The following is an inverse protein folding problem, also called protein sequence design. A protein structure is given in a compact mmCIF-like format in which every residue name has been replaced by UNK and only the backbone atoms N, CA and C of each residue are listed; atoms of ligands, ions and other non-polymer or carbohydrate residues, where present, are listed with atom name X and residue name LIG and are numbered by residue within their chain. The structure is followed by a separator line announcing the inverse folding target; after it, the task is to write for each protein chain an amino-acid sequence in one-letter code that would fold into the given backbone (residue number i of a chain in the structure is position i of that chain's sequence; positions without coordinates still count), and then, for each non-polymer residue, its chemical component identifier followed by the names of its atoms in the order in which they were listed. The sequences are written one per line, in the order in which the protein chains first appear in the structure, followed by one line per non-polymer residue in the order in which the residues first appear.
data_IF_666789333210
#
_entry.id   IF_666789333210
#
_cell.length_a   1.000
_cell.length_b   1.000
_cell.length_c   1.000
_cell.angle_alpha   90.00
_cell.angle_beta   90.00
_cell.angle_gamma   90.00
#
_symmetry.space_group_name_H-M   'P 1'
#
loop_
_entity.id
_entity.type
_entity.pdbx_description
1 polymer ?
#
# COMPACT_ATOMS: atom_id res chain seq x y z
N UNK A 1 -11.94 -14.04 -22.00
CA UNK A 1 -10.86 -13.05 -21.94
C UNK A 1 -11.02 -11.41 -21.99
N UNK A 2 -10.36 -10.75 -21.20
CA UNK A 2 -10.63 -9.06 -21.23
C UNK A 2 -9.62 -8.56 -22.09
N UNK A 3 -10.60 -8.68 -23.44
CA UNK A 3 -9.92 -7.65 -24.51
C UNK A 3 -10.04 -5.82 -24.14
N UNK A 4 -9.23 -5.29 -25.47
CA UNK A 4 -8.37 -4.24 -25.05
C UNK A 4 -9.81 -3.26 -25.18
N UNK A 5 -11.19 -3.53 -25.89
CA UNK A 5 -11.78 -3.08 -25.89
C UNK A 5 -13.16 -3.36 -24.57
N UNK A 6 -12.89 -4.32 -24.28
CA UNK A 6 -14.08 -4.33 -23.78
C UNK A 6 -13.23 -3.60 -21.86
N UNK A 7 -11.74 -4.05 -22.03
CA UNK A 7 -11.60 -3.41 -20.18
C UNK A 7 -11.14 -1.65 -20.88
N UNK A 8 -11.24 -0.76 -21.92
CA UNK A 8 -11.75 0.58 -22.09
C UNK A 8 -13.41 0.94 -22.23
N UNK A 9 -13.87 0.02 -22.53
CA UNK A 9 -15.48 0.24 -22.22
C UNK A 9 -15.96 0.73 -20.53
N UNK A 10 -15.50 -0.71 -19.75
CA UNK A 10 -15.24 -1.06 -18.35
C UNK A 10 -14.64 0.46 -17.65
N UNK A 11 -13.37 0.89 -18.39
CA UNK A 11 -13.29 1.52 -17.51
C UNK A 11 -13.57 3.20 -17.92
N UNK A 12 -14.28 3.40 -19.01
CA UNK A 12 -15.08 4.78 -19.05
C UNK A 12 -16.47 4.62 -18.31
N UNK A 13 -16.82 3.42 -17.98
CA UNK A 13 -17.69 3.14 -17.13
C UNK A 13 -18.06 3.91 -15.69
N UNK A 14 -17.11 3.37 -15.29
CA UNK A 14 -16.51 3.68 -13.91
C UNK A 14 -15.84 5.03 -13.91
N UNK A 15 -15.93 5.84 -14.76
CA UNK A 15 -15.53 7.26 -14.20
C UNK A 15 -16.22 8.56 -14.66
N UNK A 16 -15.95 9.43 -14.08
CA UNK A 16 -17.18 10.57 -14.50
C UNK A 16 -17.12 10.96 -16.14
N UNK A 17 -18.60 11.16 -16.10
CA UNK A 17 -18.43 11.57 -17.93
C UNK A 17 -18.09 12.53 -18.51
N UNK A 18 -17.21 13.68 -17.92
CA UNK A 18 -16.21 14.57 -18.49
C UNK A 18 -15.18 14.03 -18.47
N UNK A 19 -14.51 12.83 -17.93
CA UNK A 19 -13.34 12.51 -17.36
C UNK A 19 -13.27 11.14 -18.57
N UNK A 20 -14.42 10.51 -18.65
CA UNK A 20 -14.38 9.24 -19.87
C UNK A 20 -14.37 9.80 -21.33
N UNK A 21 -14.83 10.74 -21.59
CA UNK A 21 -14.92 11.32 -22.54
C UNK A 21 -13.37 11.83 -23.35
N UNK A 22 -12.92 12.14 -22.18
CA UNK A 22 -11.28 12.61 -22.85
C UNK A 22 -10.38 11.09 -22.56
N UNK A 23 -10.84 10.15 -22.60
CA UNK A 23 -10.01 8.81 -22.25
C UNK A 23 -9.67 8.57 -23.43
N UNK A 24 -8.17 8.41 -23.88
CA UNK A 24 -7.50 7.74 -25.35
C UNK A 24 -7.03 6.34 -25.16
N UNK A 25 -7.57 5.67 -25.61
CA UNK A 25 -7.21 4.16 -26.44
C UNK A 25 -6.40 3.71 -27.26
N UNK A 26 -5.82 2.57 -26.68
CA UNK A 26 -4.81 2.25 -27.63
C UNK A 26 -4.95 0.32 -27.41
N UNK A 27 -3.38 -0.48 -28.24
CA UNK A 27 -3.58 -1.63 -27.69
C UNK A 27 -2.78 -2.09 -26.73
N UNK A 28 -2.68 -2.51 -25.60
CA UNK A 28 -2.19 -3.02 -24.34
C UNK A 28 -0.98 -3.24 -24.81
N UNK A 29 0.19 -3.03 -24.41
CA UNK A 29 1.76 -3.20 -24.30
C UNK A 29 1.66 -5.13 -23.36
N UNK A 30 0.77 -4.37 -22.30
CA UNK A 30 0.32 -5.92 -20.94
C UNK A 30 -0.52 -5.72 -20.02
N UNK A 31 -0.99 -6.96 -19.94
CA UNK A 31 -2.24 -7.59 -19.13
C UNK A 31 -1.86 -8.73 -18.29
N UNK A 32 -2.39 -7.85 -16.86
CA UNK A 32 -2.32 -9.42 -16.06
C UNK A 32 -3.46 -8.37 -14.85
N UNK A 33 -3.88 -10.01 -13.73
CA UNK A 33 -4.83 -9.53 -12.58
C UNK A 33 -3.80 -9.81 -11.65
N UNK A 34 -3.58 -8.88 -11.03
CA UNK A 34 -2.92 -8.89 -9.30
C UNK A 34 -3.86 -9.17 -8.47
N UNK A 35 -3.90 -10.29 -7.74
CA UNK A 35 -4.64 -10.27 -6.25
C UNK A 35 -4.29 -9.41 -5.29
N UNK A 36 -5.25 -9.33 -4.68
CA UNK A 36 -5.13 -8.24 -3.42
C UNK A 36 -4.71 -9.01 -2.18
N UNK A 37 -3.89 -8.37 -1.41
CA UNK A 37 -3.06 -9.42 -0.15
C UNK A 37 -2.49 -8.57 0.77
N UNK A 38 -2.95 -8.74 1.71
CA UNK A 38 -2.02 -8.57 2.83
C UNK A 38 -1.52 -9.66 3.83
N UNK A 39 -0.06 -9.03 3.62
CA UNK A 39 0.62 -10.12 4.62
C UNK A 39 1.61 -9.86 5.41
N UNK A 40 2.34 -9.77 6.57
CA UNK A 40 3.22 -9.45 7.38
C UNK A 40 3.98 -10.60 8.02
N UNK A 41 5.51 -10.90 7.96
CA UNK A 41 6.02 -12.00 8.95
C UNK A 41 6.70 -11.24 9.82
N UNK A 42 6.59 -11.95 11.02
CA UNK A 42 7.05 -11.17 12.31
C UNK A 42 7.86 -12.73 13.05
N UNK A 43 9.10 -12.35 13.26
CA UNK A 43 10.15 -11.32 13.31
C UNK A 43 10.50 -11.74 11.86
N UNK A 44 11.06 -10.02 11.35
CA UNK A 44 11.39 -10.32 10.15
C UNK A 44 13.08 -10.55 10.09
N UNK A 45 14.17 -11.21 11.18
CA UNK A 45 15.20 -11.64 11.43
C UNK A 45 15.12 -13.02 11.89
N UNK A 46 15.93 -14.02 11.25
CA UNK A 46 16.39 -15.24 12.26
C UNK A 46 17.97 -15.62 12.36
N UNK A 47 18.11 -15.43 13.59
CA UNK A 47 19.65 -15.06 13.63
C UNK A 47 20.51 -14.31 12.19
N UNK A 48 21.16 -14.70 11.30
CA UNK A 48 21.64 -13.87 10.22
C UNK A 48 21.06 -14.11 9.37
N UNK A 49 20.10 -14.22 8.55
CA UNK A 49 18.99 -14.42 7.89
C UNK A 49 18.10 -12.60 8.29
N UNK A 50 18.10 -11.83 7.13
CA UNK A 50 16.85 -10.89 7.41
C UNK A 50 16.05 -10.35 5.85
N UNK A 51 14.67 -10.36 6.18
CA UNK A 51 13.80 -10.42 5.32
C UNK A 51 13.59 -8.97 5.27
N UNK A 52 13.58 -8.72 3.49
CA UNK A 52 12.81 -7.32 3.32
C UNK A 52 11.92 -7.45 1.95
N UNK A 53 11.10 -6.13 2.23
CA UNK A 53 9.86 -5.79 1.32
C UNK A 53 9.38 -6.98 1.05
N UNK A 54 9.12 -7.41 -0.10
CA UNK A 54 7.87 -8.87 -0.71
C UNK A 54 8.42 -9.79 0.17
N UNK A 55 9.50 -10.44 0.77
CA UNK A 55 10.26 -11.45 1.59
C UNK A 55 9.64 -11.61 2.67
N UNK A 56 9.02 -10.16 3.81
CA UNK A 56 8.50 -10.08 4.88
C UNK A 56 6.58 -9.50 4.94
N UNK A 57 6.93 -8.41 4.08
CA UNK A 57 5.30 -8.11 3.83
C UNK A 57 4.68 -7.80 2.77
N UNK A 58 3.84 -8.27 2.27
CA UNK A 58 2.71 -7.88 1.31
C UNK A 58 1.26 -6.41 1.38
N UNK A 59 1.79 -5.86 0.77
CA UNK A 59 0.20 -4.85 0.89
C UNK A 59 -0.82 -4.46 -0.48
N UNK A 60 -1.70 -4.16 0.00
CA UNK A 60 -2.59 -3.95 -1.51
C UNK A 60 -2.13 -2.66 -2.07
N UNK A 61 -2.37 -2.94 -3.82
CA UNK A 61 -1.34 -1.99 -4.53
C UNK A 61 -2.29 -0.27 -4.02
N UNK A 62 -3.47 -0.45 -3.81
CA UNK A 62 -4.65 1.03 -3.64
C UNK A 62 -3.44 2.12 -2.67
N UNK A 63 -2.72 1.54 -1.57
CA UNK A 63 -2.08 2.41 -0.55
C UNK A 63 -0.68 2.85 -1.85
N UNK A 64 -0.36 2.28 -2.82
CA UNK A 64 1.38 2.83 -3.30
C UNK A 64 2.43 2.40 -2.18
N UNK A 65 2.21 1.39 -1.60
CA UNK A 65 3.22 1.25 -0.55
C UNK A 65 4.15 -0.10 -0.34
N UNK A 66 4.33 -0.70 -1.18
CA UNK A 66 4.95 -2.41 -1.75
C UNK A 66 6.31 -1.89 -1.55
N UNK A 67 7.02 -1.53 -2.84
CA UNK A 67 8.44 -0.81 -2.85
C UNK A 67 8.83 0.23 -1.60
N UNK A 68 7.99 0.88 -1.31
CA UNK A 68 8.46 2.33 -0.80
C UNK A 68 8.64 1.70 0.38
N UNK A 69 8.03 0.57 1.57
CA UNK A 69 8.63 -0.42 2.48
C UNK A 69 9.69 -0.60 2.17
N UNK A 70 9.39 -1.79 0.84
CA UNK A 70 10.77 -2.26 1.07
C UNK A 70 12.16 -1.36 1.14
N UNK A 71 12.31 -0.28 0.54
CA UNK A 71 13.12 1.04 0.24
C UNK A 71 13.08 1.22 2.13
N UNK A 72 12.27 1.48 2.77
CA UNK A 72 12.73 1.50 4.04
C UNK A 72 13.48 0.34 4.95
N UNK A 73 13.08 -0.68 4.61
CA UNK A 73 13.75 -2.22 4.94
C UNK A 73 15.14 -1.99 4.80
N UNK A 74 15.36 -1.72 3.61
CA UNK A 74 16.86 -1.72 3.21
C UNK A 74 17.44 -0.64 3.92
N UNK A 75 16.64 0.53 3.93
CA UNK A 75 17.91 1.61 5.33
C UNK A 75 17.57 1.16 6.12
N UNK A 76 16.95 0.84 6.95
CA UNK A 76 17.20 0.50 7.72
C UNK A 76 18.30 -0.83 8.40
N UNK A 77 18.22 -2.27 7.41
CA UNK A 77 19.27 -2.87 7.36
C UNK A 77 20.40 -2.64 6.96
N UNK A 78 20.54 -1.62 6.37
CA UNK A 78 21.90 -1.01 5.85
C UNK A 78 22.39 -0.25 7.14
N UNK A 79 21.75 0.76 7.72
CA UNK A 79 22.41 1.52 9.19
C UNK A 79 22.71 0.34 9.76
N UNK A 80 22.03 -0.42 10.43
CA UNK A 80 22.75 -1.88 11.18
C UNK A 80 23.97 -2.53 10.91
N UNK A 81 23.86 -2.90 9.53
CA UNK A 81 24.65 -3.35 8.86
C UNK A 81 26.46 -2.43 8.99
N UNK A 82 25.75 -1.74 8.58
CA UNK A 82 26.96 0.03 8.40
C UNK A 82 27.46 0.02 9.97
N UNK A 83 26.30 -0.45 10.89
CA UNK A 83 27.00 0.10 12.33
C UNK A 83 27.98 -1.47 13.07
N UNK A 84 27.36 -2.79 12.34
CA UNK A 84 28.11 -3.80 12.92
C UNK A 84 29.45 -3.82 12.15
N UNK A 85 29.61 -3.59 10.82
CA UNK A 85 30.92 -3.81 9.79
C UNK A 85 31.80 -2.39 10.47
N UNK A 86 31.47 -1.12 10.70
CA UNK A 86 32.16 -0.22 11.49
C UNK A 86 32.47 -0.11 12.55
N UNK A 87 31.54 -0.36 13.58
CA UNK A 87 31.93 0.07 14.96
C UNK A 87 31.54 -1.13 15.79
N UNK A 88 31.83 -2.26 15.07
CA UNK A 88 31.49 -3.97 15.52
C UNK A 88 30.20 -4.21 16.86
N UNK A 89 29.25 -3.13 16.62
CA UNK A 89 27.68 -3.63 17.65
C UNK A 89 26.81 -3.95 16.58
N UNK A 90 25.89 -4.96 17.42
CA UNK A 90 24.92 -5.77 16.79
C UNK A 90 23.52 -4.63 17.29
N UNK A 91 23.68 -3.72 17.71
CA UNK A 91 22.55 -3.31 18.25
C UNK A 91 21.49 -2.71 17.47
N UNK A 92 22.11 -2.11 16.21
CA UNK A 92 21.20 -1.78 14.95
C UNK A 92 20.52 -3.05 14.64
N UNK A 93 20.88 -4.24 14.06
CA UNK A 93 20.57 -5.40 14.07
C UNK A 93 19.36 -6.02 14.65
N UNK A 94 19.68 -5.82 15.74
CA UNK A 94 19.20 -6.74 16.73
C UNK A 94 17.68 -5.84 16.86
N UNK A 95 17.65 -4.43 16.65
CA UNK A 95 16.89 -3.43 16.92
C UNK A 95 16.20 -3.53 15.42
N UNK A 96 16.31 -4.40 14.09
CA UNK A 96 15.91 -4.18 12.90
C UNK A 96 14.61 -4.24 12.73
N UNK A 97 13.95 -5.67 13.35
CA UNK A 97 12.53 -6.03 12.98
C UNK A 97 12.10 -4.96 13.95
N UNK A 98 12.04 -4.28 15.37
CA UNK A 98 11.11 -3.78 15.95
C UNK A 98 11.20 -2.20 15.24
N UNK A 99 12.51 -1.81 14.37
CA UNK A 99 12.10 -0.23 14.12
C UNK A 99 11.05 -0.83 12.57
N UNK A 100 11.77 -1.82 11.54
CA UNK A 100 11.17 -1.98 10.32
C UNK A 100 9.41 -2.01 10.63
N UNK A 101 8.89 -3.00 10.81
CA UNK A 101 7.88 -3.58 11.29
C UNK A 101 6.98 -2.26 12.33
N UNK A 102 7.36 -1.28 12.76
CA UNK A 102 6.39 -0.18 13.17
C UNK A 102 6.36 0.67 12.43
N UNK A 103 6.82 0.44 11.03
CA UNK A 103 6.64 1.62 9.79
C UNK A 103 6.27 0.42 8.98
N UNK A 104 5.90 -1.02 8.81
CA UNK A 104 5.22 -1.72 7.95
C UNK A 104 3.49 -1.73 8.38
N UNK A 105 3.71 -1.84 9.94
CA UNK A 105 2.31 -1.84 10.12
C UNK A 105 1.16 -0.37 9.59
N UNK A 106 2.01 0.81 9.99
CA UNK A 106 1.46 2.28 9.46
C UNK A 106 1.08 1.79 8.31
N UNK A 107 1.55 1.34 7.38
CA UNK A 107 2.08 1.62 5.87
C UNK A 107 0.68 0.32 5.74
N UNK A 108 0.55 -0.72 6.05
CA UNK A 108 -0.33 -1.87 5.84
C UNK A 108 -1.84 -1.24 6.57
N UNK A 109 -1.79 -0.57 7.49
CA UNK A 109 -3.35 -0.36 8.03
C UNK A 109 -3.70 1.30 7.30
N UNK A 110 -2.87 1.32 6.50
CA UNK A 110 -3.45 2.55 5.59
C UNK A 110 -3.50 2.16 4.18
N UNK A 111 -2.72 0.68 3.59
CA UNK A 111 -3.24 0.58 2.47
C UNK A 111 -4.51 -0.44 2.39
N UNK A 112 -5.16 -0.87 3.86
CA UNK A 112 -6.01 -1.75 4.21
C UNK A 112 -7.23 -0.80 3.82
N UNK A 113 -7.59 0.44 4.88
CA UNK A 113 -8.28 1.51 4.37
C UNK A 113 -8.50 2.07 3.55
N UNK A 114 -7.89 2.27 2.47
CA UNK A 114 -8.06 2.76 1.21
C UNK A 114 -8.54 1.56 0.56
N UNK A 115 -8.24 0.81 0.76
CA UNK A 115 -9.05 -0.47 -0.37
C UNK A 115 -10.46 -1.08 0.30
N UNK A 116 -10.56 -0.75 1.70
CA UNK A 116 -12.23 -0.97 2.26
C UNK A 116 -12.85 0.63 1.63
N UNK A 117 -12.01 1.96 1.77
CA UNK A 117 -12.76 2.41 1.22
C UNK A 117 -13.29 2.92 -0.45
N UNK A 118 -12.49 2.19 -0.80
CA UNK A 118 -12.45 2.36 -3.00
C UNK A 118 -12.95 1.37 -3.74
N UNK A 119 -13.04 0.13 -2.82
CA UNK A 119 -13.57 -0.91 -3.38
C UNK A 119 -15.00 -1.73 -3.27
N UNK A 120 -15.63 -2.08 -3.85
CA UNK A 120 -16.98 -2.70 -3.65
C UNK A 120 -16.67 -4.21 -3.39
N UNK A 121 -17.46 -4.32 -2.04
CA UNK A 121 -17.61 -5.57 -1.13
C UNK A 121 -19.04 -5.80 -1.61
N UNK A 122 -19.58 -7.03 -2.15
CA UNK A 122 -20.80 -7.98 -2.05
C UNK A 122 -20.93 -8.00 -0.43
N UNK A 123 -19.97 -8.30 0.19
CA UNK A 123 -20.82 -9.15 1.50
C UNK A 123 -21.24 -7.99 2.52
N UNK A 124 -21.06 -6.52 2.34
CA UNK A 124 -21.38 -5.55 3.27
C UNK A 124 -22.82 -5.12 2.91
N UNK A 125 -23.30 -5.70 2.15
CA UNK A 125 -24.53 -4.80 1.48
C UNK A 125 -24.57 -3.77 1.68
N UNK A 126 -26.12 -3.13 1.75
CA UNK A 126 -27.17 -1.70 1.77
C UNK A 126 -25.75 -0.65 3.00
N UNK A 127 -25.72 -1.00 4.17
CA UNK A 127 -25.42 -0.40 5.37
C UNK A 127 -23.96 -0.23 5.15
N UNK A 128 -22.82 -1.25 4.51
CA UNK A 128 -21.58 -1.05 4.45
C UNK A 128 -21.31 0.18 3.53
N UNK A 129 -22.35 0.13 2.34
CA UNK A 129 -22.25 0.75 1.03
C UNK A 129 -22.53 2.28 1.62
N UNK A 130 -23.48 2.93 2.37
CA UNK A 130 -23.82 4.12 3.40
C UNK A 130 -22.50 4.48 4.15
N UNK A 131 -21.63 3.20 4.93
CA UNK A 131 -20.88 3.68 5.80
C UNK A 131 -19.68 4.15 4.82
N UNK A 132 -19.65 3.60 3.69
CA UNK A 132 -18.03 3.89 2.56
C UNK A 132 -18.18 5.06 1.91
N UNK A 133 -19.24 5.44 1.75
CA UNK A 133 -20.58 6.54 1.21
C UNK A 133 -19.93 7.88 2.73
N UNK A 134 -20.28 7.83 3.75
CA UNK A 134 -20.16 8.44 5.00
C UNK A 134 -18.84 8.91 4.94
N UNK A 135 -17.66 7.97 4.92
CA UNK A 135 -16.18 7.85 5.04
C UNK A 135 -15.71 9.11 4.13
N UNK A 136 -16.13 8.77 2.94
CA UNK A 136 -15.68 9.44 1.40
C UNK A 136 -16.26 10.93 2.17
N UNK A 137 -17.37 10.99 2.43
CA UNK A 137 -17.60 12.59 2.36
C UNK A 137 -17.14 12.76 3.59
N UNK A 138 -16.83 12.43 4.40
CA UNK A 138 -15.91 12.85 5.70
C UNK A 138 -14.34 13.13 5.46
N UNK A 139 -14.27 12.38 4.61
CA UNK A 139 -12.89 12.41 3.70
C UNK A 139 -12.39 13.54 3.24
N UNK A 140 -13.62 14.01 1.97
CA UNK A 140 -13.70 15.48 1.31
C UNK A 140 -13.92 16.97 1.86
N UNK A 141 -14.41 16.55 3.11
CA UNK A 141 -15.38 17.85 3.48
C UNK A 141 -14.17 17.71 4.88
N UNK A 142 -13.40 17.40 5.31
CA UNK A 142 -12.66 17.50 6.62
C UNK A 142 -11.54 17.65 6.22
N UNK A 143 -10.57 18.62 6.37
CA UNK A 143 -9.66 18.92 6.31
C UNK A 143 -8.53 18.22 7.26
N UNK A 144 -8.95 18.04 8.55
CA UNK A 144 -8.00 17.07 9.28
C UNK A 144 -8.13 15.43 8.83
N UNK A 145 -9.42 14.93 8.31
CA UNK A 145 -9.12 13.65 7.59
C UNK A 145 -8.62 13.68 6.38
N UNK A 146 -8.37 14.81 5.30
CA UNK A 146 -7.46 15.44 4.12
C UNK A 146 -6.15 15.45 4.88
N UNK A 147 -5.41 16.03 5.61
CA UNK A 147 -4.47 15.97 6.29
C UNK A 147 -4.02 14.61 6.76
N UNK A 148 -4.95 13.83 7.27
CA UNK A 148 -4.22 11.81 7.83
C UNK A 148 -4.18 11.47 6.60
N UNK A 149 -5.11 11.58 5.34
CA UNK A 149 -4.40 11.07 4.36
C UNK A 149 -3.47 11.17 3.46
N UNK A 150 -3.11 12.52 3.23
CA UNK A 150 -2.25 13.19 2.36
C UNK A 150 -0.61 12.86 3.04
N UNK A 151 -0.97 12.63 4.71
CA UNK A 151 0.68 12.47 5.24
C UNK A 151 0.92 10.78 5.51
N UNK A 152 -0.14 10.13 5.11
CA UNK A 152 0.45 8.86 5.25
C UNK A 152 0.26 8.22 3.35
N UNK A 153 -0.03 9.18 2.37
CA UNK A 153 -0.21 8.88 1.03
C UNK A 153 1.08 9.38 0.50
N UNK A 154 2.01 10.70 0.61
CA UNK A 154 3.21 10.75 0.59
C UNK A 154 4.15 9.82 1.82
N UNK A 155 3.87 9.00 2.82
CA UNK A 155 4.75 8.36 3.29
C UNK A 155 5.31 9.30 4.70
N UNK A 156 5.28 8.34 5.42
CA UNK A 156 5.32 8.92 6.65
C UNK A 156 6.83 8.90 7.27
N UNK A 157 7.79 9.55 8.23
CA UNK A 157 8.90 10.01 8.10
C UNK A 157 9.89 8.49 8.12
N UNK A 158 10.99 8.35 8.25
CA UNK A 158 12.15 7.36 8.40
C UNK A 158 12.50 6.93 9.89
#
# INVERSE_FOLDING_TARGET
AWSDDRFWDELRSRLPPQIAAAVTTGPSFEKSIAPLRSFVAEPMRFGKLFLVGDAAHIVPPTGAKGLNLAASDVRYLFAGLREFYGGKSEAGLDAYSVKALARVWKAVRFSWWMTTMLHRFPETGEFGQRIQEAELDYLVHSKAASTALAENYVGLPY
#
